data_IF_757150841975
#
_entry.id   IF_757150841975
#
_cell.length_a   1.000
_cell.length_b   1.000
_cell.length_c   1.000
_cell.angle_alpha   90.00
_cell.angle_beta   90.00
_cell.angle_gamma   90.00
#
_symmetry.space_group_name_H-M   'P 1'
#
loop_
_entity.id
_entity.type
_entity.pdbx_description
1 polymer ?
#
# COMPACT_ATOMS: atom_id res chain seq x y z
N UNK A 1 -7.47 3.98 15.59
CA UNK A 1 -7.29 3.34 14.28
C UNK A 1 -7.33 1.79 14.49
N UNK A 2 -8.40 0.78 14.24
CA UNK A 2 -8.18 -0.67 14.30
C UNK A 2 -7.36 -1.03 13.54
N UNK A 3 -6.97 -2.08 14.38
CA UNK A 3 -5.71 -3.00 13.72
C UNK A 3 -6.23 -4.39 13.86
N UNK A 4 -6.17 -5.08 12.66
CA UNK A 4 -6.62 -5.95 12.82
C UNK A 4 -5.73 -7.37 11.41
N UNK A 5 -4.90 -8.07 12.24
CA UNK A 5 -4.12 -9.29 11.83
C UNK A 5 -2.81 -8.30 11.72
N UNK A 6 -2.33 -7.60 12.57
CA UNK A 6 -1.15 -6.27 12.41
C UNK A 6 -1.06 -5.50 11.27
N UNK A 7 -2.57 -5.45 10.69
CA UNK A 7 -2.81 -4.26 9.66
C UNK A 7 -2.92 -3.18 10.35
N UNK A 8 -3.29 -2.37 10.11
CA UNK A 8 -3.85 -1.03 10.07
C UNK A 8 -4.59 -0.73 9.46
N UNK A 9 -5.86 -0.85 9.57
CA UNK A 9 -7.27 -0.17 8.91
C UNK A 9 -7.83 1.40 9.24
N UNK A 10 -7.97 1.59 7.67
CA UNK A 10 -8.54 3.48 7.83
C UNK A 10 -10.08 3.10 8.42
N UNK A 11 -9.99 4.41 9.80
CA UNK A 11 -11.08 4.23 10.71
C UNK A 11 -12.19 4.77 10.62
N UNK A 12 -11.73 5.93 9.59
CA UNK A 12 -12.49 6.84 8.48
C UNK A 12 -13.68 6.11 7.87
N UNK A 13 -13.70 4.64 7.25
CA UNK A 13 -14.45 4.23 6.09
C UNK A 13 -15.17 3.33 6.87
N UNK A 14 -16.44 2.48 6.41
CA UNK A 14 -17.10 1.75 6.32
C UNK A 14 -16.68 0.43 6.86
N UNK A 15 -16.72 -0.08 6.86
CA UNK A 15 -16.32 -1.56 7.44
C UNK A 15 -15.61 -2.46 6.45
N UNK A 16 -17.39 -2.43 5.42
CA UNK A 16 -17.02 -2.96 4.11
C UNK A 16 -16.03 -2.90 3.37
N UNK A 17 -15.76 -1.81 3.53
CA UNK A 17 -14.36 -1.04 2.33
C UNK A 17 -13.13 -0.91 3.04
N UNK A 18 -13.21 -1.30 4.24
CA UNK A 18 -11.97 -1.32 4.98
C UNK A 18 -11.20 -2.44 4.98
N UNK A 19 -12.05 -3.54 5.05
CA UNK A 19 -11.83 -5.28 5.58
C UNK A 19 -10.85 -5.25 4.35
N UNK A 20 -11.14 -4.85 3.01
CA UNK A 20 -10.22 -5.25 1.98
C UNK A 20 -8.79 -4.54 1.86
N UNK A 21 -8.49 -3.62 2.72
CA UNK A 21 -7.08 -3.11 2.81
C UNK A 21 -5.92 -4.32 3.27
N UNK A 22 -6.78 -5.78 3.57
CA UNK A 22 -5.99 -6.81 4.38
C UNK A 22 -6.06 -6.92 2.76
N UNK A 23 -5.14 -7.54 2.67
CA UNK A 23 -4.33 -8.74 1.14
C UNK A 23 -4.73 -10.03 1.67
N UNK A 24 -5.59 -10.34 0.41
CA UNK A 24 -6.53 -11.81 0.45
C UNK A 24 -7.95 -11.27 0.74
N UNK A 25 -8.34 -10.66 1.05
CA UNK A 25 -9.80 -9.92 1.28
C UNK A 25 -10.30 -9.34 0.17
N UNK A 26 -10.88 -9.50 -0.55
CA UNK A 26 -12.20 -8.38 -1.42
C UNK A 26 -13.40 -8.09 -1.03
N UNK A 27 -13.97 -7.42 -1.17
CA UNK A 27 -15.57 -7.02 -1.58
C UNK A 27 -16.50 -7.77 -1.04
N UNK A 28 -16.32 -9.28 -1.85
CA UNK A 28 -17.49 -10.20 -1.44
C UNK A 28 -17.41 -10.94 0.07
N UNK A 29 -16.00 -11.01 0.07
CA UNK A 29 -15.72 -11.85 1.43
C UNK A 29 -15.91 -10.92 2.70
N UNK A 30 -15.44 -9.37 2.30
CA UNK A 30 -15.69 -8.62 3.60
C UNK A 30 -17.18 -8.78 3.99
N UNK A 31 -18.16 -8.81 3.01
CA UNK A 31 -19.79 -8.97 3.23
C UNK A 31 -20.03 -9.78 3.56
N UNK A 32 -19.24 -11.23 3.10
CA UNK A 32 -19.51 -12.76 4.15
C UNK A 32 -18.84 -12.60 5.48
N UNK A 33 -18.40 -12.30 5.85
CA UNK A 33 -17.24 -11.84 7.51
C UNK A 33 -17.99 -11.07 8.53
N UNK A 34 -18.43 -9.87 7.55
CA UNK A 34 -19.52 -8.64 8.32
C UNK A 34 -20.77 -9.46 8.63
N UNK A 35 -21.25 -10.24 7.87
CA UNK A 35 -22.55 -11.45 8.37
C UNK A 35 -22.48 -12.30 9.36
N UNK A 36 -21.29 -13.61 9.22
CA UNK A 36 -21.01 -13.94 10.19
C UNK A 36 -21.19 -13.57 11.48
N UNK A 37 -19.89 -12.11 11.43
CA UNK A 37 -19.61 -11.57 12.74
C UNK A 37 -20.76 -10.80 13.20
N UNK A 38 -21.85 -10.79 12.71
CA UNK A 38 -23.24 -10.01 12.90
C UNK A 38 -23.18 -8.80 13.11
N UNK A 39 -22.44 -8.00 12.54
CA UNK A 39 -22.18 -6.53 12.59
C UNK A 39 -23.15 -5.63 11.67
N UNK A 40 -23.88 -4.40 12.06
CA UNK A 40 -24.44 -3.84 10.98
C UNK A 40 -23.55 -3.26 9.66
N UNK A 41 -24.37 -3.13 8.62
CA UNK A 41 -23.68 -2.92 7.66
C UNK A 41 -24.08 -1.20 7.93
N UNK A 42 -23.06 0.02 6.99
CA UNK A 42 -22.63 0.91 7.45
C UNK A 42 -22.03 1.35 8.70
N UNK A 43 -21.37 0.96 9.34
CA UNK A 43 -20.53 1.30 10.69
C UNK A 43 -19.03 1.65 10.64
N UNK A 44 -18.73 2.67 10.67
CA UNK A 44 -17.36 2.85 10.60
C UNK A 44 -16.62 2.14 11.64
N UNK A 45 -15.37 1.92 10.86
CA UNK A 45 -13.84 0.94 11.12
C UNK A 45 -14.12 1.67 13.01
N UNK A 46 -13.48 2.66 12.95
CA UNK A 46 -13.45 3.78 14.11
C UNK A 46 -14.52 3.26 15.68
N UNK A 47 -15.52 2.72 15.18
CA UNK A 47 -16.85 2.65 15.62
C UNK A 47 -17.37 1.02 16.11
N UNK A 48 -15.77 0.43 15.96
CA UNK A 48 -16.24 -0.73 16.60
C UNK A 48 -15.86 -1.28 17.62
N UNK A 49 -15.81 -1.76 18.31
CA UNK A 49 -15.99 -2.44 19.75
C UNK A 49 -14.56 -3.48 19.64
N UNK A 50 -14.50 -3.74 20.62
CA UNK A 50 -13.11 -4.93 21.20
C UNK A 50 -13.35 -5.96 20.99
N UNK A 51 -14.73 -6.50 20.77
CA UNK A 51 -15.36 -8.10 21.12
C UNK A 51 -15.75 -8.29 19.46
N UNK A 52 -15.99 -7.39 18.25
CA UNK A 52 -16.46 -7.18 16.93
C UNK A 52 -15.13 -7.35 16.73
N UNK A 53 -14.00 -6.82 16.76
CA UNK A 53 -12.62 -6.98 16.47
C UNK A 53 -12.00 -8.04 16.71
N UNK A 54 -11.95 -9.03 18.11
CA UNK A 54 -11.79 -10.25 18.60
C UNK A 54 -12.86 -11.01 17.41
N UNK A 55 -13.65 -10.86 17.36
CA UNK A 55 -14.92 -12.01 16.56
C UNK A 55 -14.05 -11.93 15.02
N UNK A 56 -13.85 -10.79 14.19
CA UNK A 56 -13.16 -10.63 13.24
C UNK A 56 -12.58 -11.52 13.14
N UNK A 57 -11.47 -11.08 13.60
CA UNK A 57 -9.87 -11.59 14.11
C UNK A 57 -9.94 -13.26 13.71
N UNK A 58 -11.24 -13.83 14.95
CA UNK A 58 -11.68 -15.41 15.04
C UNK A 58 -11.48 -16.07 13.29
N UNK A 59 -12.80 -15.30 13.05
CA UNK A 59 -13.40 -16.18 11.44
C UNK A 59 -12.02 -15.56 10.13
N UNK A 60 -11.64 -14.75 10.24
CA UNK A 60 -10.05 -14.74 9.51
C UNK A 60 -9.52 -15.61 10.03
N UNK A 61 -8.69 -16.09 11.08
CA UNK A 61 -7.40 -16.98 11.06
C UNK A 61 -8.12 -18.37 10.65
N UNK A 62 -9.43 -18.58 11.18
CA UNK A 62 -10.05 -19.77 10.60
C UNK A 62 -10.62 -20.58 9.53
N UNK A 63 -11.05 -19.62 8.63
CA UNK A 63 -11.54 -19.72 7.62
C UNK A 63 -10.75 -19.25 6.22
N UNK A 64 -9.58 -17.98 6.48
CA UNK A 64 -9.32 -17.79 5.15
C UNK A 64 -7.85 -17.41 5.63
N UNK A 65 -6.89 -17.77 4.36
CA UNK A 65 -5.52 -17.70 4.10
C UNK A 65 -5.13 -16.14 4.16
N UNK A 66 -4.52 -15.83 5.00
CA UNK A 66 -5.08 -13.87 4.32
C UNK A 66 -3.05 -13.42 4.71
N UNK A 67 -3.02 -12.30 4.05
CA UNK A 67 -1.34 -11.38 4.43
C UNK A 67 -0.24 -12.43 3.84
N UNK A 68 0.65 -13.02 4.75
CA UNK A 68 2.00 -13.26 4.59
C UNK A 68 1.94 -14.20 4.17
N UNK A 69 0.76 -15.15 4.88
CA UNK A 69 0.86 -16.66 4.56
C UNK A 69 0.17 -16.98 3.06
N UNK A 70 -0.65 -15.92 2.52
CA UNK A 70 -1.09 -15.88 1.16
C UNK A 70 0.01 -15.20 -0.20
N UNK A 71 0.98 -14.09 0.54
CA UNK A 71 2.39 -14.41 -0.01
C UNK A 71 3.00 -15.02 -0.69
N UNK A 72 3.45 -16.24 0.78
CA UNK A 72 4.41 -17.17 0.82
C UNK A 72 3.67 -18.67 0.05
N UNK A 73 2.25 -18.71 -0.27
CA UNK A 73 1.53 -19.72 -0.90
C UNK A 73 1.78 -19.50 -2.41
N UNK A 74 1.55 -17.98 -2.78
CA UNK A 74 1.94 -17.31 -4.20
C UNK A 74 3.27 -17.85 -4.86
N UNK A 75 4.24 -17.14 -3.63
CA UNK A 75 5.20 -17.41 -4.13
C UNK A 75 6.11 -18.69 -4.65
N UNK A 76 5.29 -19.53 -3.24
CA UNK A 76 5.81 -20.99 -3.44
C UNK A 76 5.30 -21.68 -4.60
N UNK A 77 4.53 -21.30 -5.26
CA UNK A 77 3.58 -21.83 -6.31
C UNK A 77 4.58 -21.51 -7.59
N UNK A 78 5.08 -19.81 -8.05
CA UNK A 78 5.82 -19.14 -8.49
C UNK A 78 7.24 -20.53 -8.82
N UNK A 79 7.47 -20.14 -7.47
CA UNK A 79 9.31 -21.05 -6.98
C UNK A 79 8.71 -22.39 -7.80
N UNK A 80 7.67 -23.29 -7.68
CA UNK A 80 7.68 -24.64 -8.07
C UNK A 80 7.81 -24.65 -9.30
N UNK A 81 6.73 -23.88 -10.00
CA UNK A 81 6.62 -23.83 -11.49
C UNK A 81 7.95 -23.42 -12.39
N UNK A 82 9.15 -22.56 -11.80
CA UNK A 82 10.42 -22.79 -12.19
C UNK A 82 11.46 -23.63 -11.49
N UNK A 83 11.55 -23.88 -10.55
CA UNK A 83 12.25 -25.39 -10.32
C UNK A 83 11.64 -26.42 -11.07
N UNK A 84 10.37 -27.22 -11.64
CA UNK A 84 10.04 -27.58 -12.72
C UNK A 84 10.90 -27.59 -14.24
N UNK A 85 11.07 -26.58 -14.42
CA UNK A 85 11.05 -25.69 -15.75
C UNK A 85 9.45 -25.62 -16.90
N UNK A 86 8.60 -25.65 -16.44
CA UNK A 86 7.67 -25.77 -17.29
C UNK A 86 7.95 -24.23 -17.88
N UNK A 87 6.67 -24.68 -18.86
CA UNK A 87 6.96 -23.29 -19.79
C UNK A 87 6.83 -21.55 -19.15
N UNK A 88 4.94 -22.08 -17.90
CA UNK A 88 4.74 -20.77 -17.63
C UNK A 88 5.85 -20.30 -16.33
N UNK A 89 6.94 -21.24 -15.76
CA UNK A 89 7.98 -21.01 -14.90
C UNK A 89 8.83 -20.46 -15.76
N UNK A 90 9.53 -20.39 -16.99
CA UNK A 90 10.35 -19.90 -17.80
C UNK A 90 9.61 -18.73 -17.93
N UNK A 91 8.67 -18.69 -18.34
CA UNK A 91 8.14 -16.86 -18.48
C UNK A 91 7.76 -16.20 -17.20
N UNK A 92 7.58 -16.87 -15.97
CA UNK A 92 7.62 -16.05 -14.67
C UNK A 92 9.27 -15.72 -14.37
N UNK A 93 10.33 -16.42 -14.71
CA UNK A 93 11.86 -16.27 -14.62
C UNK A 93 11.95 -15.62 -15.77
N UNK A 94 11.48 -15.31 -17.08
CA UNK A 94 12.18 -14.05 -17.51
C UNK A 94 11.73 -12.82 -17.70
N UNK A 95 10.61 -12.67 -16.58
CA UNK A 95 9.34 -11.55 -16.73
C UNK A 95 8.16 -11.16 -17.73
N UNK A 96 8.02 -12.15 -18.33
CA UNK A 96 7.10 -12.42 -19.61
C UNK A 96 5.70 -12.55 -19.17
N UNK A 97 4.53 -12.10 -19.90
CA UNK A 97 3.01 -12.52 -19.77
C UNK A 97 3.36 -14.16 -20.05
N UNK A 98 2.38 -14.42 -19.29
CA UNK A 98 2.36 -15.96 -18.89
C UNK A 98 0.86 -16.74 -19.90
N UNK A 99 -0.26 -15.92 -19.87
CA UNK A 99 -1.47 -16.84 -19.75
C UNK A 99 -1.41 -16.11 -22.01
N UNK A 100 -0.16 -16.20 -22.69
CA UNK A 100 -0.11 -16.21 -24.25
C UNK A 100 -0.23 -14.83 -24.79
N UNK A 101 -0.17 -14.11 -24.00
CA UNK A 101 -0.45 -12.71 -24.55
C UNK A 101 0.63 -12.28 -25.40
N UNK A 102 0.62 -11.45 -26.41
CA UNK A 102 1.44 -10.80 -27.60
C UNK A 102 2.48 -10.20 -26.68
N UNK A 103 4.02 -10.46 -27.02
CA UNK A 103 4.96 -10.10 -26.21
C UNK A 103 5.87 -8.94 -27.28
N UNK A 104 5.53 -8.66 -28.61
CA UNK A 104 5.98 -7.66 -29.13
C UNK A 104 5.64 -6.23 -28.91
N UNK A 105 4.56 -5.70 -28.76
CA UNK A 105 4.07 -4.29 -28.71
C UNK A 105 3.92 -3.98 -27.16
N UNK A 106 2.94 -4.71 -26.57
CA UNK A 106 2.03 -3.95 -25.37
C UNK A 106 2.50 -4.84 -24.02
N UNK A 107 3.32 -5.52 -23.91
CA UNK A 107 3.61 -6.03 -22.40
C UNK A 107 4.27 -5.14 -21.25
N UNK A 108 3.83 -3.96 -21.07
CA UNK A 108 4.43 -3.27 -20.12
C UNK A 108 4.42 -3.42 -18.26
N UNK A 109 2.86 -3.70 -17.94
CA UNK A 109 2.78 -4.18 -17.01
C UNK A 109 3.60 -5.11 -15.92
N UNK A 110 4.34 -6.39 -17.22
CA UNK A 110 5.26 -7.15 -16.33
C UNK A 110 6.88 -7.12 -17.03
N UNK A 111 6.92 -6.33 -17.74
CA UNK A 111 8.70 -6.16 -18.66
C UNK A 111 9.07 -4.75 -17.81
N UNK A 112 7.99 -4.14 -17.46
CA UNK A 112 8.49 -2.76 -16.71
C UNK A 112 8.14 -1.59 -17.56
N UNK A 113 9.37 -0.61 -17.25
CA UNK A 113 9.30 0.76 -18.60
C UNK A 113 9.95 0.88 -19.08
N UNK A 114 10.13 1.52 -20.08
CA UNK A 114 10.72 1.49 -21.55
C UNK A 114 12.25 1.92 -21.12
N UNK A 115 12.88 0.90 -21.06
CA UNK A 115 14.19 0.74 -21.15
C UNK A 115 15.18 1.37 -22.62
N UNK A 116 15.15 2.82 -22.64
CA UNK A 116 15.94 2.99 -23.90
C UNK A 116 17.08 2.96 -23.28
N UNK A 117 17.79 2.24 -24.94
CA UNK A 117 19.24 2.21 -24.58
C UNK A 117 20.50 2.96 -24.89
N UNK A 118 20.07 4.17 -25.15
CA UNK A 118 20.99 5.07 -25.21
C UNK A 118 20.60 6.36 -24.00
N UNK A 119 19.92 6.19 -22.64
CA UNK A 119 20.03 7.71 -21.69
C UNK A 119 20.16 6.73 -20.48
N UNK A 120 21.10 5.58 -20.61
CA UNK A 120 21.60 5.61 -19.33
C UNK A 120 22.55 6.40 -18.84
N UNK A 121 22.45 7.81 -18.39
CA UNK A 121 23.74 8.82 -17.98
C UNK A 121 24.21 8.37 -16.65
N UNK A 122 23.45 7.90 -15.89
CA UNK A 122 24.35 7.01 -14.22
C UNK A 122 24.44 6.00 -14.38
N UNK A 123 25.68 5.57 -13.78
CA UNK A 123 26.92 4.35 -13.90
C UNK A 123 26.76 3.75 -12.81
N UNK A 124 25.34 3.98 -11.85
CA UNK A 124 25.08 3.28 -10.81
C UNK A 124 24.01 2.17 -11.74
N UNK A 125 22.95 2.54 -12.42
CA UNK A 125 22.00 2.04 -13.06
C UNK A 125 22.55 0.74 -14.28
N UNK A 126 23.35 1.21 -14.37
CA UNK A 126 24.42 0.48 -15.56
C UNK A 126 24.41 -0.94 -15.18
N UNK A 127 25.24 -0.92 -13.66
CA UNK A 127 25.63 -2.13 -12.69
C UNK A 127 24.35 -3.08 -12.54
N UNK A 128 23.11 -2.34 -12.11
CA UNK A 128 22.20 -2.92 -11.72
C UNK A 128 21.55 -3.37 -12.65
N UNK A 129 21.66 -3.25 -14.69
CA UNK A 129 20.86 -3.67 -15.58
C UNK A 129 21.78 -5.07 -15.88
N UNK A 130 23.04 -4.54 -15.90
CA UNK A 130 24.18 -5.87 -16.42
C UNK A 130 24.12 -6.86 -15.08
N UNK A 131 23.73 -6.82 -14.00
CA UNK A 131 23.76 -7.65 -12.96
C UNK A 131 22.08 -8.43 -13.20
N UNK A 132 21.31 -8.03 -13.96
CA UNK A 132 19.93 -8.65 -13.88
C UNK A 132 19.76 -9.76 -14.87
N UNK A 133 20.71 -9.50 -15.80
CA UNK A 133 20.97 -10.41 -17.12
C UNK A 133 21.61 -11.71 -17.29
N UNK A 134 22.10 -11.92 -15.85
CA UNK A 134 23.17 -13.19 -15.66
C UNK A 134 23.01 -13.74 -14.11
N UNK A 135 22.73 -14.84 -14.27
CA UNK A 135 22.12 -15.48 -12.52
C UNK A 135 20.87 -15.84 -11.93
N UNK A 136 20.41 -16.58 -12.28
CA UNK A 136 19.25 -17.07 -10.98
C UNK A 136 20.29 -17.41 -9.63
N UNK A 137 20.10 -17.37 -8.89
CA UNK A 137 21.09 -17.91 -7.63
C UNK A 137 21.35 -16.83 -6.47
N UNK A 138 20.65 -17.33 -5.21
CA UNK A 138 20.43 -17.14 -3.65
C UNK A 138 20.24 -15.51 -3.68
N UNK A 139 19.28 -15.64 -2.59
CA UNK A 139 19.28 -14.58 -1.82
C UNK A 139 19.28 -14.95 -0.37
N UNK A 140 20.43 -14.53 0.12
CA UNK A 140 20.41 -14.41 1.33
C UNK A 140 20.67 -13.25 2.14
N UNK A 141 19.67 -13.61 3.47
CA UNK A 141 18.93 -11.98 3.99
C UNK A 141 20.90 -11.80 5.19
N UNK A 142 20.84 -10.40 4.87
CA UNK A 142 21.43 -9.84 5.91
C UNK A 142 22.58 -8.56 5.66
N UNK A 143 22.29 -7.07 5.90
CA UNK A 143 22.93 -6.04 6.91
C UNK A 143 21.96 -5.26 6.66
N UNK A 144 21.13 -4.69 7.99
CA UNK A 144 20.90 -3.32 8.12
C UNK A 144 22.01 -2.82 8.27
N UNK A 145 21.75 -1.18 7.76
CA UNK A 145 23.15 -0.43 7.76
C UNK A 145 22.84 0.12 9.19
N UNK A 146 23.70 -0.06 10.44
CA UNK A 146 23.69 0.48 11.63
C UNK A 146 23.69 1.56 11.77
N UNK A 147 22.61 2.18 13.32
CA UNK A 147 22.96 3.52 13.55
C UNK A 147 24.25 4.07 13.68
N UNK A 148 24.06 5.13 13.57
CA UNK A 148 25.01 6.45 13.62
C UNK A 148 24.52 6.81 14.52
N UNK A 149 25.33 6.69 16.03
CA UNK A 149 24.89 7.37 17.24
C UNK A 149 26.11 8.63 17.44
N UNK A 150 26.16 9.94 17.96
CA UNK A 150 26.47 10.86 17.88
C UNK A 150 27.79 10.65 18.91
N UNK A 151 28.54 12.33 18.42
CA UNK A 151 29.69 12.31 18.95
C UNK A 151 29.33 14.14 19.60
N UNK A 152 29.69 14.33 21.05
CA UNK A 152 29.40 15.61 21.47
C UNK A 152 30.40 16.14 22.45
N UNK A 153 30.74 17.80 22.39
CA UNK A 153 31.27 18.54 23.54
C UNK A 153 32.50 19.33 22.66
N UNK A 154 32.59 20.64 23.12
CA UNK A 154 32.01 21.52 23.86
C UNK A 154 32.80 22.90 24.28
N UNK A 155 31.69 23.85 23.70
CA UNK A 155 31.86 24.83 24.27
C UNK A 155 33.03 25.83 24.48
N UNK A 156 33.25 27.41 24.74
CA UNK A 156 32.03 28.58 24.91
C UNK A 156 32.90 29.96 23.92
N UNK A 157 31.80 30.67 23.97
CA UNK A 157 32.25 32.44 24.49
C UNK A 157 30.75 33.40 24.02
N UNK A 158 30.28 33.74 24.39
CA UNK A 158 29.24 35.08 24.26
C UNK A 158 29.42 36.46 23.76
N UNK A 159 28.78 37.51 24.26
CA UNK A 159 27.00 37.93 24.08
C UNK A 159 26.90 39.05 23.15
N UNK A 160 25.53 39.21 23.41
CA UNK A 160 24.60 39.98 23.05
C UNK A 160 24.24 40.98 21.89
N UNK A 161 22.90 41.51 21.40
CA UNK A 161 22.19 42.58 21.59
C UNK A 161 20.39 42.00 21.11
N UNK A 162 19.27 42.02 21.47
CA UNK A 162 18.75 43.35 21.67
C UNK A 162 17.31 43.39 20.21
N UNK A 163 16.09 43.01 20.37
CA UNK A 163 15.00 43.68 21.37
C UNK A 163 13.62 42.63 21.16
N UNK A 164 12.91 42.70 21.94
CA UNK A 164 11.19 42.23 21.40
C UNK A 164 10.35 43.78 21.68
N UNK A 165 9.24 43.48 21.88
CA UNK A 165 7.86 42.34 20.42
C UNK A 165 6.78 43.37 20.60
N UNK A 166 5.69 42.41 19.35
CA UNK A 166 4.49 43.13 19.14
C UNK A 166 3.57 42.37 19.01
N UNK A 167 2.76 42.18 19.15
CA UNK A 167 1.18 41.38 19.14
C UNK A 167 -0.27 41.85 18.57
N UNK A 168 -1.54 40.66 18.69
CA UNK A 168 -1.81 41.01 17.48
C UNK A 168 -3.24 41.54 16.97
N UNK A 169 -3.66 41.60 15.85
CA UNK A 169 -5.15 41.53 14.72
C UNK A 169 -5.21 41.45 14.08
N UNK A 170 -6.41 40.76 13.33
CA UNK A 170 -7.94 40.63 14.03
C UNK A 170 -8.32 39.79 12.86
N UNK A 171 -10.00 39.19 12.99
CA UNK A 171 -10.59 38.55 11.92
C UNK A 171 -11.41 39.42 11.16
N UNK A 172 -12.08 39.29 9.96
CA UNK A 172 -13.47 39.27 10.67
C UNK A 172 -14.18 38.44 9.54
N UNK A 173 -15.60 38.41 9.96
CA UNK A 173 -16.73 37.36 9.12
C UNK A 173 -17.54 38.01 8.18
N UNK A 174 -18.64 37.16 7.04
CA UNK A 174 -19.29 37.47 6.76
C UNK A 174 -19.44 36.36 5.84
N UNK A 175 -20.57 35.29 5.45
CA UNK A 175 -22.13 35.52 5.55
C UNK A 175 -22.46 34.90 4.18
N UNK A 176 -23.19 33.95 3.87
CA UNK A 176 -23.37 33.17 3.01
C UNK A 176 -24.91 34.11 2.63
N UNK A 177 -25.67 34.15 1.31
CA UNK A 177 -26.04 32.65 1.19
C UNK A 177 -26.96 32.58 -0.47
N UNK A 178 -27.21 31.51 -0.70
CA UNK A 178 -28.08 30.67 -1.41
C UNK A 178 -28.16 31.20 -2.94
N UNK A 179 -28.27 30.53 -4.13
CA UNK A 179 -28.57 30.24 -5.36
C UNK A 179 -29.89 29.46 -5.17
N UNK A 180 -30.24 30.17 -6.29
CA UNK A 180 -31.67 29.64 -6.21
C UNK A 180 -32.30 28.92 -7.32
N UNK A 181 -33.16 28.27 -6.90
CA UNK A 181 -33.76 26.77 -8.28
C UNK A 181 -34.28 27.72 -9.66
N UNK A 182 -34.61 27.53 -10.59
CA UNK A 182 -35.46 27.45 -11.92
C UNK A 182 -36.24 26.71 -12.15
N UNK A 183 -37.22 27.78 -12.20
CA UNK A 183 -38.55 27.23 -12.68
C UNK A 183 -39.00 26.48 -13.76
N UNK A 184 -40.32 25.17 -13.44
CA UNK A 184 -40.51 24.98 -14.74
C UNK A 184 -41.83 25.67 -15.63
N UNK A 185 -42.29 25.18 -16.48
CA UNK A 185 -43.34 26.22 -17.46
C UNK A 185 -43.78 25.60 -17.59
N UNK A 186 -45.13 26.57 -17.25
CA UNK A 186 -46.84 26.42 -17.89
C UNK A 186 -46.98 26.63 -19.26
N UNK A 187 -47.69 25.25 -19.69
CA UNK A 187 -48.58 25.34 -21.26
C UNK A 187 -50.27 25.70 -20.84
N UNK A 188 -50.18 26.66 -21.71
CA UNK A 188 -51.93 26.51 -21.77
C UNK A 188 -52.47 25.35 -22.46
#
# INVERSE_FOLDING_TARGET
MPRILGVDIPGKKRIEFALPYIYGIGQARALEIIKKANIPLGTKADNLSNEHIAKITTILQNDYVVEGDLRRLIAGDIRRLVAIGTYRGHRHRRGLPVRGQRTKTNARTRKGKRKTVGAIRDKTERRIVASTDGKAGEVKPGAAPAAAAPAAGAKPGAPAAGAKPGAPAAAPKAGAPAAKAPAAPKKK
#
